data_IF_098307519460
#
_entry.id   IF_098307519460
#
_cell.length_a   1.000
_cell.length_b   1.000
_cell.length_c   1.000
_cell.angle_alpha   90.00
_cell.angle_beta   90.00
_cell.angle_gamma   90.00
#
_symmetry.space_group_name_H-M   'P 1'
#
loop_
_entity.id
_entity.type
_entity.pdbx_description
1 polymer ?
#
# COMPACT_ATOMS: atom_id res chain seq x y z
N UNK A 1 18.92 22.11 -12.26
CA UNK A 1 18.71 21.02 -11.34
C UNK A 1 17.76 20.40 -11.92
N UNK A 2 17.30 18.82 -11.94
CA UNK A 2 16.44 18.02 -12.13
C UNK A 2 15.69 17.98 -10.73
N UNK A 3 14.32 17.93 -10.70
CA UNK A 3 13.45 18.30 -9.52
C UNK A 3 13.46 16.73 -9.18
N UNK A 4 13.53 16.34 -7.55
CA UNK A 4 13.43 14.70 -7.25
C UNK A 4 12.41 14.19 -7.28
N UNK A 5 11.91 13.12 -8.32
CA UNK A 5 11.04 12.19 -7.80
C UNK A 5 10.69 11.38 -6.94
N UNK A 6 9.64 11.77 -6.39
CA UNK A 6 8.89 10.80 -4.76
C UNK A 6 8.00 9.46 -5.70
N UNK A 7 7.72 8.76 -4.70
CA UNK A 7 7.26 7.77 -4.59
C UNK A 7 7.54 6.81 -3.02
N UNK A 8 6.76 5.33 -3.60
CA UNK A 8 6.69 4.81 -1.73
C UNK A 8 7.55 3.18 -2.53
N UNK A 9 8.55 2.82 -1.14
CA UNK A 9 8.89 1.77 -1.38
C UNK A 9 8.06 0.71 -0.73
N UNK A 10 7.94 -0.60 -1.86
CA UNK A 10 7.36 -1.99 -1.31
C UNK A 10 7.84 -2.64 -1.58
N UNK A 11 8.62 -3.45 -0.63
CA UNK A 11 9.54 -4.12 -0.61
C UNK A 11 11.06 -4.17 -1.44
N UNK A 12 11.48 -4.88 -2.26
CA UNK A 12 12.52 -3.98 -3.34
C UNK A 12 11.81 -3.72 -4.31
N UNK A 13 10.87 -3.20 -4.70
CA UNK A 13 10.11 -2.00 -5.57
C UNK A 13 9.98 -0.77 -5.00
N UNK A 14 9.94 0.12 -5.74
CA UNK A 14 9.71 1.63 -5.84
C UNK A 14 8.60 2.02 -6.85
N UNK A 15 7.45 2.34 -6.73
CA UNK A 15 6.35 2.75 -7.02
C UNK A 15 6.65 4.49 -6.94
N UNK A 16 6.46 4.88 -8.28
CA UNK A 16 6.86 5.82 -8.53
C UNK A 16 5.61 7.38 -8.80
N UNK A 17 5.14 8.03 -8.16
CA UNK A 17 3.78 9.00 -7.93
C UNK A 17 3.58 9.51 -9.76
N UNK A 18 5.24 9.18 -10.15
CA UNK A 18 5.02 10.45 -11.42
C UNK A 18 5.92 9.22 -12.38
N UNK A 19 5.44 9.25 -13.89
CA UNK A 19 6.65 8.55 -15.04
C UNK A 19 8.01 9.42 -15.33
N UNK A 20 8.95 8.46 -14.67
CA UNK A 20 10.42 9.07 -14.91
C UNK A 20 10.97 8.50 -16.46
N UNK A 21 11.89 9.12 -17.32
CA UNK A 21 12.20 8.87 -18.32
C UNK A 21 13.24 7.55 -17.89
N UNK A 22 13.30 6.70 -18.78
CA UNK A 22 14.35 5.21 -18.30
C UNK A 22 15.49 5.93 -17.88
N UNK A 23 16.09 5.43 -16.88
CA UNK A 23 17.41 5.43 -16.21
C UNK A 23 18.69 4.32 -16.61
N UNK A 24 18.63 3.93 -17.94
CA UNK A 24 19.14 2.89 -18.38
C UNK A 24 21.00 3.52 -18.62
N UNK A 25 21.77 3.14 -18.03
CA UNK A 25 22.93 3.90 -17.81
C UNK A 25 23.63 5.18 -17.38
N UNK A 26 22.46 5.46 -16.12
CA UNK A 26 22.69 6.65 -15.47
C UNK A 26 22.87 6.24 -14.13
N UNK A 27 23.55 6.55 -13.44
CA UNK A 27 23.49 7.07 -11.85
C UNK A 27 22.13 7.38 -10.99
N UNK A 28 21.71 6.62 -10.32
CA UNK A 28 21.01 7.71 -9.50
C UNK A 28 21.21 7.36 -8.00
N UNK A 29 20.54 8.06 -7.47
CA UNK A 29 20.58 8.60 -5.84
C UNK A 29 19.11 8.48 -5.35
N UNK A 30 18.88 7.53 -4.12
CA UNK A 30 17.95 7.38 -3.78
C UNK A 30 18.16 7.46 -2.07
N UNK A 31 16.86 8.72 -1.65
CA UNK A 31 16.75 8.62 -0.56
C UNK A 31 15.73 8.32 0.11
N UNK A 32 15.82 7.45 1.08
CA UNK A 32 15.16 6.73 1.91
C UNK A 32 14.32 7.91 3.62
N UNK A 33 13.15 8.20 3.28
CA UNK A 33 12.85 8.74 4.38
C UNK A 33 11.48 8.04 5.10
N UNK A 34 11.95 6.91 6.10
CA UNK A 34 10.69 7.06 7.20
C UNK A 34 9.61 7.59 6.96
N UNK A 35 8.37 7.06 6.53
CA UNK A 35 7.04 7.54 7.09
C UNK A 35 6.62 7.12 7.89
N UNK A 36 6.28 8.35 8.83
CA UNK A 36 5.68 7.82 9.82
C UNK A 36 4.37 6.59 9.86
N UNK A 37 4.35 6.00 10.15
CA UNK A 37 2.66 4.92 10.22
C UNK A 37 2.03 5.60 11.08
N UNK A 38 0.54 5.37 10.77
CA UNK A 38 -0.52 6.40 10.89
C UNK A 38 -0.54 5.76 12.31
N UNK A 39 -0.46 6.01 13.41
CA UNK A 39 -0.85 5.62 14.64
C UNK A 39 -2.17 5.78 14.87
N UNK A 40 -3.17 5.20 14.58
CA UNK A 40 -4.73 5.00 15.30
C UNK A 40 -4.62 5.02 16.60
N UNK A 41 -5.53 6.01 17.68
CA UNK A 41 -5.80 6.27 18.72
C UNK A 41 -6.87 5.06 18.62
N UNK A 42 -6.62 4.19 20.21
CA UNK A 42 -7.63 3.38 20.12
C UNK A 42 -9.32 3.69 19.80
N UNK A 43 -9.90 4.66 19.55
CA UNK A 43 -11.27 5.01 19.45
C UNK A 43 -11.05 5.14 18.05
N UNK A 44 -10.09 5.55 17.29
CA UNK A 44 -10.14 5.68 15.56
C UNK A 44 -10.52 4.14 14.94
N UNK A 45 -9.07 3.18 15.41
CA UNK A 45 -8.82 1.56 15.62
C UNK A 45 -10.29 1.09 15.57
N UNK A 46 -11.49 1.20 16.64
CA UNK A 46 -12.41 1.34 17.17
C UNK A 46 -13.63 1.15 15.76
N UNK A 47 -13.32 2.46 15.20
CA UNK A 47 -14.45 2.85 14.50
C UNK A 47 -14.28 2.29 13.36
N UNK A 48 -12.69 2.12 13.08
CA UNK A 48 -12.50 1.50 11.53
C UNK A 48 -12.16 -0.03 11.48
N UNK A 49 -12.48 -0.44 12.74
CA UNK A 49 -13.04 -2.08 12.71
C UNK A 49 -14.25 -2.46 12.90
N UNK A 50 -15.35 -1.45 13.18
CA UNK A 50 -17.00 -1.35 13.31
C UNK A 50 -16.90 -1.24 11.74
N UNK A 51 -16.54 -0.50 11.53
CA UNK A 51 -16.56 -0.09 9.87
C UNK A 51 -15.96 -0.92 8.99
N UNK A 52 -15.31 -1.88 9.34
CA UNK A 52 -14.56 -3.11 8.52
C UNK A 52 -16.08 -4.47 8.78
N UNK A 53 -16.13 -4.61 9.81
CA UNK A 53 -16.90 -6.04 10.26
C UNK A 53 -18.62 -5.71 9.31
N UNK A 54 -19.26 -4.05 9.50
CA UNK A 54 -20.21 -3.88 8.88
C UNK A 54 -20.07 -3.96 7.04
N UNK A 55 -18.97 -3.92 6.93
CA UNK A 55 -19.14 -4.12 5.30
C UNK A 55 -18.17 -5.51 4.81
N UNK A 56 -17.81 -6.12 6.17
CA UNK A 56 -17.41 -7.78 5.62
C UNK A 56 -15.85 -7.61 5.10
N UNK A 57 -14.66 -8.76 5.51
CA UNK A 57 -13.56 -8.86 4.36
C UNK A 57 -13.46 -8.50 3.12
N UNK A 58 -14.51 -9.00 2.30
CA UNK A 58 -14.85 -8.32 0.75
C UNK A 58 -16.62 -7.93 0.61
N UNK A 59 -16.74 -7.04 0.03
CA UNK A 59 -18.21 -7.32 -0.28
C UNK A 59 -18.30 -8.38 -1.52
N UNK A 60 -19.99 -8.80 -1.41
CA UNK A 60 -19.69 -10.14 -1.32
C UNK A 60 -18.76 -11.10 -1.82
N UNK A 61 -18.32 -11.78 -0.99
CA UNK A 61 -17.53 -13.34 -1.56
C UNK A 61 -19.19 -13.96 -2.22
N UNK A 62 -18.93 -14.33 -3.63
CA UNK A 62 -19.94 -15.08 -4.22
C UNK A 62 -18.80 -16.33 -3.85
N UNK A 63 -19.70 -16.89 -2.59
CA UNK A 63 -19.41 -18.82 -2.72
C UNK A 63 -19.96 -19.15 -3.40
N UNK A 64 -19.32 -19.88 -4.22
CA UNK A 64 -19.29 -20.47 -6.00
C UNK A 64 -18.98 -22.05 -5.59
N UNK A 65 -19.02 -22.49 -4.18
CA UNK A 65 -19.01 -24.05 -3.96
C UNK A 65 -18.26 -24.26 -2.40
N UNK A 66 -19.00 -25.13 -2.13
CA UNK A 66 -18.44 -25.79 -0.60
C UNK A 66 -16.88 -26.51 -0.33
N UNK A 67 -16.82 -26.01 0.59
CA UNK A 67 -15.76 -26.90 1.14
C UNK A 67 -15.64 -28.07 1.25
N UNK A 68 -15.42 -28.90 0.26
CA UNK A 68 -14.66 -30.13 0.41
C UNK A 68 -13.67 -30.87 0.96
N UNK A 69 -13.71 -31.24 1.91
CA UNK A 69 -12.47 -31.74 2.80
C UNK A 69 -12.27 -33.34 2.37
N UNK A 70 -10.66 -33.43 1.76
CA UNK A 70 -9.97 -34.99 1.70
C UNK A 70 -10.69 -35.84 3.20
#
# INVERSE_FOLDING_TARGET
MAQPVTGRVVGSTIELDAPVPPFEGKRVLILLEPEEDVVLSPREQRAAWDAWVAVGPQGPLEDDGEATFP
#
